data_IF_389057551233
#
_entry.id   IF_389057551233
#
_cell.length_a   1.000
_cell.length_b   1.000
_cell.length_c   1.000
_cell.angle_alpha   90.00
_cell.angle_beta   90.00
_cell.angle_gamma   90.00
#
_symmetry.space_group_name_H-M   'P 1'
#
loop_
_entity.id
_entity.type
_entity.pdbx_description
1 polymer ?
#
# COMPACT_ATOMS: atom_id res chain seq x y z
N UNK A 1 22.22 -0.20 0.72
CA UNK A 1 20.84 -0.44 0.63
C UNK A 1 20.20 -0.47 1.01
N UNK A 2 19.92 -1.82 2.39
CA UNK A 2 19.06 -2.76 2.77
C UNK A 2 18.82 -1.54 4.14
N UNK A 3 20.67 -1.45 4.86
CA UNK A 3 20.56 -0.42 6.31
C UNK A 3 20.22 0.72 5.92
N UNK A 4 20.34 1.62 5.13
CA UNK A 4 19.98 2.60 4.74
C UNK A 4 18.86 3.01 4.44
N UNK A 5 17.84 2.12 4.19
CA UNK A 5 16.62 2.53 3.54
C UNK A 5 15.55 1.71 4.41
N UNK A 6 16.21 0.63 4.95
CA UNK A 6 15.31 -0.55 5.97
C UNK A 6 14.35 -1.20 4.88
N UNK A 7 14.87 -1.32 3.33
CA UNK A 7 13.70 -1.90 2.20
C UNK A 7 14.34 -3.36 2.12
N UNK A 8 13.13 -4.33 2.15
CA UNK A 8 13.84 -5.47 2.35
C UNK A 8 14.46 -5.92 0.67
N UNK A 9 15.27 -7.05 1.11
CA UNK A 9 15.83 -6.95 -0.97
C UNK A 9 15.16 -7.26 -1.94
N UNK A 10 14.00 -8.41 -1.45
CA UNK A 10 13.16 -9.17 -2.66
C UNK A 10 12.61 -7.76 -3.13
N UNK A 11 12.06 -6.52 -2.34
CA UNK A 11 11.37 -5.34 -2.54
C UNK A 11 12.25 -4.16 -3.67
N UNK A 12 13.69 -4.28 -3.26
CA UNK A 12 14.43 -3.49 -3.99
C UNK A 12 14.31 -3.99 -5.63
N UNK A 13 14.22 -5.53 -5.71
CA UNK A 13 14.91 -5.76 -6.79
C UNK A 13 13.57 -5.56 -7.85
N UNK A 14 12.17 -5.92 -7.38
CA UNK A 14 11.06 -5.62 -7.69
C UNK A 14 10.83 -4.18 -8.19
N UNK A 15 10.87 -3.55 -7.06
CA UNK A 15 10.53 -1.82 -7.74
C UNK A 15 11.81 -1.89 -8.87
N UNK A 16 13.21 -1.94 -8.85
CA UNK A 16 14.24 -1.48 -10.16
C UNK A 16 13.63 -1.96 -11.17
N UNK A 17 13.19 -3.71 -11.18
CA UNK A 17 12.51 -4.13 -12.50
C UNK A 17 11.39 -3.24 -12.94
N UNK A 18 10.54 -2.97 -12.25
CA UNK A 18 9.61 -1.98 -12.63
C UNK A 18 9.76 -0.64 -13.23
N UNK A 19 10.08 0.34 -12.42
CA UNK A 19 11.07 1.21 -12.87
C UNK A 19 11.79 0.69 -14.26
N UNK A 20 12.43 0.26 -14.67
CA UNK A 20 13.04 -0.34 -15.92
C UNK A 20 12.19 -0.88 -16.69
N UNK A 21 11.06 -1.60 -16.65
CA UNK A 21 9.99 -1.56 -17.50
C UNK A 21 9.94 -0.66 -17.51
N UNK A 22 8.87 0.41 -16.88
CA UNK A 22 8.70 1.93 -17.50
C UNK A 22 9.51 3.14 -18.33
N UNK A 23 10.90 2.49 -18.23
CA UNK A 23 11.88 3.10 -18.90
C UNK A 23 12.08 4.59 -17.99
N UNK A 24 11.95 4.63 -17.03
CA UNK A 24 12.72 5.35 -15.60
C UNK A 24 13.44 4.76 -14.57
N UNK A 25 14.57 4.11 -14.88
CA UNK A 25 15.23 3.14 -14.50
C UNK A 25 16.43 3.78 -13.47
N UNK A 26 16.37 5.37 -14.21
CA UNK A 26 17.19 6.30 -13.36
C UNK A 26 17.09 6.99 -12.17
N UNK A 27 16.03 7.00 -12.35
CA UNK A 27 14.96 6.96 -10.82
C UNK A 27 14.56 6.63 -9.96
N UNK A 28 15.16 5.34 -9.52
CA UNK A 28 15.61 4.29 -8.63
C UNK A 28 16.08 5.43 -7.55
N UNK A 29 16.70 5.94 -7.54
CA UNK A 29 17.49 6.22 -5.71
C UNK A 29 16.54 7.37 -5.40
N UNK A 30 15.67 7.68 -6.48
CA UNK A 30 14.75 8.97 -6.12
C UNK A 30 13.13 8.43 -5.45
N UNK A 31 13.16 7.21 -6.13
CA UNK A 31 12.29 6.41 -5.14
C UNK A 31 12.87 5.88 -4.18
N UNK A 32 14.00 5.82 -3.58
CA UNK A 32 14.37 4.53 -2.64
C UNK A 32 14.59 5.76 -1.49
N UNK A 33 14.58 7.37 -1.87
CA UNK A 33 14.66 8.49 -0.99
C UNK A 33 13.31 8.88 -0.59
N UNK A 34 11.93 8.65 -1.38
CA UNK A 34 10.80 8.95 -1.07
C UNK A 34 10.52 7.37 -0.02
N UNK A 35 10.97 6.79 -0.05
CA UNK A 35 9.53 5.28 0.60
C UNK A 35 10.11 5.27 1.75
N UNK A 36 11.08 6.21 2.39
CA UNK A 36 11.15 6.17 3.99
C UNK A 36 10.13 7.49 4.73
N UNK A 37 10.00 8.63 4.07
CA UNK A 37 8.73 9.68 3.93
C UNK A 37 7.40 9.50 3.90
N UNK A 38 7.16 8.37 2.91
CA UNK A 38 5.91 7.95 2.28
C UNK A 38 5.67 6.95 3.52
N UNK A 39 6.26 6.34 4.12
CA UNK A 39 6.65 5.16 5.52
C UNK A 39 6.02 5.98 6.56
N UNK A 40 6.75 6.73 6.90
CA UNK A 40 6.35 8.32 7.94
C UNK A 40 4.89 8.80 7.97
N UNK A 41 4.57 9.08 6.77
CA UNK A 41 3.19 9.91 6.46
C UNK A 41 1.93 9.11 6.53
N UNK A 42 2.55 7.45 6.37
CA UNK A 42 1.80 6.32 6.73
C UNK A 42 1.60 5.69 8.04
N UNK A 43 2.29 6.28 8.72
CA UNK A 43 2.24 6.05 10.22
C UNK A 43 3.72 4.57 10.48
N UNK A 44 4.32 5.03 9.72
CA UNK A 44 5.30 3.85 10.15
C UNK A 44 4.88 2.43 10.12
N UNK A 45 3.75 1.89 9.11
CA UNK A 45 4.38 0.64 8.79
C UNK A 45 5.33 -0.44 9.05
N UNK A 46 5.35 -1.85 9.77
CA UNK A 46 6.47 -2.65 8.92
C UNK A 46 6.75 -2.59 7.70
N UNK A 47 7.84 -2.80 6.93
CA UNK A 47 7.91 -3.11 5.65
C UNK A 47 7.87 -4.81 5.50
N UNK A 48 6.82 -5.51 5.24
CA UNK A 48 6.54 -6.79 5.41
C UNK A 48 5.82 -6.54 4.15
N UNK A 49 5.33 -7.54 3.74
CA UNK A 49 4.27 -7.79 2.69
C UNK A 49 3.24 -7.89 3.20
N UNK A 50 1.93 -7.53 2.91
CA UNK A 50 1.52 -6.22 1.90
C UNK A 50 1.99 -4.95 2.04
N UNK A 51 2.34 -4.55 3.31
CA UNK A 51 2.79 -3.16 3.40
C UNK A 51 3.79 -2.44 2.91
N UNK A 52 4.96 -3.38 2.59
CA UNK A 52 5.95 -2.80 1.92
C UNK A 52 5.58 -2.61 0.53
N UNK A 53 5.09 -3.17 -0.26
CA UNK A 53 4.50 -2.82 -1.61
C UNK A 53 3.73 -1.73 -1.53
N UNK A 54 2.70 -1.48 -0.65
CA UNK A 54 1.91 -0.31 -0.63
C UNK A 54 2.82 0.98 -0.71
N UNK A 55 3.67 1.03 0.33
CA UNK A 55 4.68 1.89 0.57
C UNK A 55 5.43 2.47 -0.64
N UNK A 56 5.90 0.73 -1.43
CA UNK A 56 6.72 1.46 -2.45
C UNK A 56 6.15 1.44 -3.60
N UNK A 57 4.99 1.20 -4.21
CA UNK A 57 3.92 2.13 -5.27
C UNK A 57 3.83 3.55 -5.19
N UNK A 58 3.49 3.85 -3.56
CA UNK A 58 2.73 4.97 -3.31
C UNK A 58 4.34 6.09 -3.79
N UNK A 59 5.29 5.55 -3.12
CA UNK A 59 6.77 6.09 -3.62
C UNK A 59 6.96 6.32 -4.55
N UNK A 60 6.94 5.16 -5.75
CA UNK A 60 7.00 5.22 -6.94
C UNK A 60 6.30 6.24 -7.98
N UNK A 61 5.04 6.26 -7.04
CA UNK A 61 3.99 7.32 -7.55
C UNK A 61 4.10 8.83 -7.68
N UNK A 62 4.57 8.93 -6.34
CA UNK A 62 5.13 10.48 -6.06
C UNK A 62 6.53 10.73 -6.58
N UNK A 63 7.21 10.28 -7.05
CA UNK A 63 8.41 10.27 -8.43
C UNK A 63 8.08 10.19 -9.41
N UNK A 64 7.19 9.42 -10.22
CA UNK A 64 6.29 9.64 -11.46
C UNK A 64 5.86 10.65 -11.39
N UNK A 65 5.06 11.20 -11.05
CA UNK A 65 3.78 12.02 -10.93
C UNK A 65 4.57 13.67 -10.67
N UNK A 66 5.89 13.36 -10.12
CA UNK A 66 6.41 14.67 -9.74
C UNK A 66 6.13 15.70 -8.18
N UNK A 67 4.84 15.57 -7.63
CA UNK A 67 3.87 15.82 -6.97
C UNK A 67 3.62 14.64 -5.39
N UNK A 68 3.56 14.83 -4.66
CA UNK A 68 3.44 13.80 -3.56
C UNK A 68 1.57 13.81 -3.76
N UNK A 69 1.50 12.66 -3.23
CA UNK A 69 -0.11 12.31 -3.04
C UNK A 69 -1.06 12.79 -4.68
N UNK A 70 -0.80 13.55 -5.16
CA UNK A 70 -1.60 13.64 -6.59
C UNK A 70 -2.26 12.59 -7.41
N UNK A 71 -1.65 11.53 -7.31
CA UNK A 71 -2.70 10.37 -7.22
C UNK A 71 -2.43 8.77 -6.37
N UNK A 72 -3.42 8.34 -5.67
CA UNK A 72 -3.22 7.30 -4.80
C UNK A 72 -3.57 6.34 -4.57
N UNK A 73 -3.00 5.06 -4.58
CA UNK A 73 -3.62 3.86 -4.81
C UNK A 73 -5.05 3.42 -4.05
N UNK A 74 -5.47 2.46 -4.60
CA UNK A 74 -6.69 2.04 -3.34
C UNK A 74 -6.44 1.88 -1.87
N UNK A 75 -5.02 0.91 -2.68
CA UNK A 75 -4.40 0.37 -1.29
C UNK A 75 -4.00 1.03 -0.23
N UNK A 76 -3.50 2.09 -0.83
CA UNK A 76 -2.73 3.05 0.24
C UNK A 76 -4.33 3.65 1.28
N UNK A 77 -5.21 4.13 0.16
CA UNK A 77 -6.25 4.54 1.10
C UNK A 77 -7.05 3.45 1.88
N UNK A 78 -6.77 2.12 1.77
CA UNK A 78 -7.13 1.61 2.30
C UNK A 78 -6.62 0.93 3.83
N UNK A 79 -5.11 1.24 3.41
CA UNK A 79 -4.17 1.55 4.83
C UNK A 79 -4.67 2.43 5.35
N UNK A 80 -5.28 3.84 4.96
CA UNK A 80 -5.15 4.88 5.87
C UNK A 80 -6.55 5.00 6.61
N UNK A 81 -7.99 4.15 5.88
CA UNK A 81 -8.92 3.62 6.34
C UNK A 81 -9.08 2.74 7.23
N UNK A 82 -7.87 2.20 7.25
CA UNK A 82 -7.51 1.00 8.93
C UNK A 82 -8.09 -0.63 8.31
N UNK A 83 -8.17 -0.32 7.01
CA UNK A 83 -8.23 -2.14 6.21
C UNK A 83 -7.62 -2.83 6.76
N UNK A 84 -6.45 -2.41 7.00
CA UNK A 84 -4.95 -3.35 7.24
C UNK A 84 -5.07 -4.02 8.68
N UNK A 85 -5.90 -2.65 9.78
CA UNK A 85 -5.37 -2.95 11.27
C UNK A 85 -4.85 -1.40 11.73
N UNK A 86 -4.97 -1.47 12.71
CA UNK A 86 -3.86 -0.42 13.52
C UNK A 86 -2.29 -0.46 13.15
N UNK A 87 -1.83 0.41 12.79
CA UNK A 87 -0.61 1.63 12.43
C UNK A 87 -0.21 1.64 13.67
N UNK A 88 1.49 1.36 13.41
CA UNK A 88 2.25 1.51 14.94
C UNK A 88 2.35 3.04 15.26
N UNK A 89 2.02 4.03 14.22
CA UNK A 89 2.30 5.33 14.25
C UNK A 89 1.44 5.95 14.19
N UNK A 90 0.98 7.83 14.39
CA UNK A 90 -0.35 8.12 13.68
C UNK A 90 -0.04 8.75 12.42
N UNK A 91 -0.91 8.80 11.69
CA UNK A 91 -1.22 9.47 10.07
C UNK A 91 -1.70 10.98 10.91
N UNK A 92 -1.04 12.14 10.25
CA UNK A 92 -1.32 13.42 10.59
C UNK A 92 -3.01 13.83 9.46
N UNK A 93 -3.29 14.68 10.03
CA UNK A 93 -4.66 14.77 9.56
C UNK A 93 -4.73 15.40 8.21
N UNK A 94 -3.48 16.30 7.79
CA UNK A 94 -3.59 16.83 6.49
C UNK A 94 -3.32 15.90 5.34
N UNK A 95 -2.36 14.61 5.94
CA UNK A 95 -2.07 13.37 5.15
C UNK A 95 -3.25 12.35 5.03
N UNK A 96 -4.18 12.15 6.38
CA UNK A 96 -5.35 11.71 6.11
C UNK A 96 -6.41 12.14 5.13
N UNK A 97 -6.89 13.80 5.27
CA UNK A 97 -7.18 14.26 4.33
C UNK A 97 -6.83 13.75 3.39
N UNK A 98 -5.83 14.01 2.70
CA UNK A 98 -5.48 14.20 1.22
C UNK A 98 -5.46 12.96 0.65
N UNK A 99 -5.51 11.67 1.55
CA UNK A 99 -5.34 10.62 0.90
C UNK A 99 -6.92 10.21 0.90
N UNK A 100 -7.81 10.27 1.54
CA UNK A 100 -9.31 9.70 1.90
C UNK A 100 -10.17 11.20 2.12
N UNK A 101 -9.47 12.02 2.12
CA UNK A 101 -10.69 13.23 2.55
C UNK A 101 -11.41 12.72 3.95
N UNK A 102 -12.69 13.61 4.15
CA UNK A 102 -13.48 13.33 4.94
C UNK A 102 -13.97 11.96 5.93
N UNK A 103 -13.61 10.68 4.76
CA UNK A 103 -13.79 9.62 5.54
C UNK A 103 -13.15 9.46 6.66
N UNK A 104 -13.89 8.70 7.72
CA UNK A 104 -13.77 8.27 8.87
C UNK A 104 -12.59 6.72 8.60
N UNK A 105 -11.44 6.25 9.44
CA UNK A 105 -10.89 5.12 9.37
C UNK A 105 -11.69 4.67 10.43
N UNK A 106 -11.74 3.08 10.08
CA UNK A 106 -11.90 2.30 11.05
C UNK A 106 -11.31 1.88 12.48
N UNK A 107 -11.66 1.75 13.46
CA UNK A 107 -11.38 1.47 14.64
C UNK A 107 -11.50 -0.17 15.57
N UNK A 108 -12.72 -0.91 14.94
CA UNK A 108 -12.36 -2.46 14.73
C UNK A 108 -11.86 -3.34 13.84
N UNK A 109 -11.19 -4.09 14.10
CA UNK A 109 -10.90 -5.61 13.49
C UNK A 109 -11.46 -5.16 12.43
N UNK A 110 -10.43 -5.34 10.99
CA UNK A 110 -11.32 -5.28 9.42
C UNK A 110 -12.28 -6.60 9.40
N UNK A 111 -11.30 -7.50 9.67
CA UNK A 111 -12.46 -8.67 9.56
C UNK A 111 -13.87 -8.61 10.25
N UNK A 112 -14.15 -7.82 10.99
CA UNK A 112 -15.83 -8.09 11.80
C UNK A 112 -16.54 -7.03 10.83
N UNK A 113 -16.09 -6.50 9.80
CA UNK A 113 -16.95 -6.12 8.56
C UNK A 113 -17.37 -6.86 7.27
N UNK A 114 -16.79 -8.15 7.59
CA UNK A 114 -16.93 -9.09 6.58
C UNK A 114 -17.77 -9.88 6.83
N UNK A 115 -18.67 -10.31 5.52
CA UNK A 115 -19.75 -11.44 5.87
C UNK A 115 -19.04 -12.83 5.60
N UNK A 116 -19.57 -13.73 6.18
CA UNK A 116 -19.39 -15.32 6.13
C UNK A 116 -19.69 -15.43 4.18
N UNK A 117 -18.40 -15.56 3.50
CA UNK A 117 -18.61 -15.49 1.91
C UNK A 117 -18.56 -16.99 1.64
N UNK A 118 -18.14 -18.05 1.91
CA UNK A 118 -18.22 -19.47 1.76
C UNK A 118 -19.18 -20.23 1.04
N UNK A 119 -19.88 -19.83 1.87
CA UNK A 119 -21.67 -20.69 0.93
C UNK A 119 -21.64 -19.69 -0.40
N UNK A 120 -21.27 -18.20 -0.52
CA UNK A 120 -21.67 -17.65 -2.08
C UNK A 120 -20.45 -18.29 -2.63
N UNK A 121 -19.05 -18.57 -2.38
CA UNK A 121 -17.77 -18.96 -3.17
C UNK A 121 -18.44 -20.20 -4.04
N UNK A 122 -19.17 -21.39 -3.16
CA UNK A 122 -19.45 -22.44 -3.48
C UNK A 122 -20.19 -22.55 -4.52
N UNK A 123 -21.35 -21.70 -4.19
CA UNK A 123 -22.52 -21.32 -5.44
C UNK A 123 -21.84 -20.55 -6.69
N UNK A 124 -21.29 -19.91 -6.34
CA UNK A 124 -20.69 -19.49 -7.94
C UNK A 124 -19.68 -20.29 -8.10
N UNK A 125 -18.90 -21.32 -7.74
CA UNK A 125 -18.02 -22.39 -8.08
C UNK A 125 -19.10 -23.40 -8.48
N UNK A 126 -20.06 -24.16 -8.11
CA UNK A 126 -21.07 -24.79 -8.48
C UNK A 126 -21.59 -24.19 -9.93
N UNK A 127 -21.65 -22.83 -9.97
CA UNK A 127 -22.43 -22.45 -11.31
C UNK A 127 -21.56 -22.24 -12.24
N UNK A 128 -20.32 -22.39 -12.42
CA UNK A 128 -19.14 -22.30 -13.36
C UNK A 128 -18.93 -23.68 -13.28
N UNK A 129 -19.40 -25.18 -12.91
CA UNK A 129 -19.53 -26.46 -13.13
C UNK A 129 -18.46 -27.01 -12.08
N UNK A 130 -17.92 -26.31 -11.52
CA UNK A 130 -17.07 -26.73 -10.42
C UNK A 130 -17.50 -27.57 -9.30
N UNK A 131 -18.29 -28.61 -9.26
CA UNK A 131 -19.42 -29.61 -8.04
C UNK A 131 -18.03 -30.55 -7.26
N UNK A 132 -17.35 -30.07 -6.65
CA UNK A 132 -16.50 -30.57 -5.71
C UNK A 132 -17.68 -31.31 -4.60
#
# INVERSE_FOLDING_TARGET
>A
AVRRYQIPGGMLSNTQNQLNEMGMGDRFFDVMDEMPRVREDLGYPPLVTPTSQIVGTMAMMNVMMGDRYKMVPNEVKDLVRGKYGQLPGTISDEIRQTIIGDEQPITCRPADLIEPELEGYRQDLASKGYNG
#
